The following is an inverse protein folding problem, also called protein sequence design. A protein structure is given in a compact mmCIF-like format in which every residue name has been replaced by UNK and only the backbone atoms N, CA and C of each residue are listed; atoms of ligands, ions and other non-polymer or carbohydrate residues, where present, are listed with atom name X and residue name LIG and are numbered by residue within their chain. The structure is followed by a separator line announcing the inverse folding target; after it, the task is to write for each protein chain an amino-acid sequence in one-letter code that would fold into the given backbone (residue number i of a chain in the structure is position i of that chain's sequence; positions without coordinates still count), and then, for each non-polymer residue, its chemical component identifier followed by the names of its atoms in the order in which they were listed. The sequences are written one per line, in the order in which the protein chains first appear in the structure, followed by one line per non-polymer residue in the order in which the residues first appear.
data_IF_299036835802
#
_entry.id   IF_299036835802
#
_cell.length_a   1.000
_cell.length_b   1.000
_cell.length_c   1.000
_cell.angle_alpha   90.00
_cell.angle_beta   90.00
_cell.angle_gamma   90.00
#
_symmetry.space_group_name_H-M   'P 1'
#
loop_
_entity.id
_entity.type
_entity.pdbx_description
1 polymer ?
#
# COMPACT_ATOMS: atom_id res chain seq x y z
N UNK A 1 -20.72 -0.91 3.75
CA UNK A 1 -20.01 -1.52 3.76
C UNK A 1 -19.40 -1.99 2.66
N UNK A 2 -18.12 -1.70 2.22
CA UNK A 2 -17.76 -2.60 0.59
C UNK A 2 -17.11 -3.87 0.91
N UNK A 3 -17.80 -4.89 0.40
CA UNK A 3 -17.18 -6.39 0.50
C UNK A 3 -16.44 -6.68 -0.34
N UNK A 4 -15.48 -7.03 -0.58
CA UNK A 4 -14.41 -7.94 -1.41
C UNK A 4 -13.59 -9.13 -1.82
N UNK A 5 -14.16 -10.15 -2.81
CA UNK A 5 -14.05 -11.32 -2.81
C UNK A 5 -13.02 -11.74 -2.66
N UNK A 6 -12.38 -12.54 -2.49
CA UNK A 6 -10.99 -13.14 -2.56
C UNK A 6 -11.44 -14.91 -3.10
N UNK A 7 -11.11 -14.49 -4.57
CA UNK A 7 -11.58 -15.86 -5.47
C UNK A 7 -9.83 -16.90 -5.58
N UNK A 8 -10.40 -17.99 -5.18
CA UNK A 8 -8.76 -19.13 -5.25
C UNK A 8 -9.10 -20.03 -6.24
N UNK A 9 -8.16 -20.67 -6.95
CA UNK A 9 -8.41 -21.64 -7.95
C UNK A 9 -7.11 -22.57 -7.49
N UNK A 10 -7.46 -23.94 -7.85
CA UNK A 10 -6.39 -24.47 -7.34
C UNK A 10 -6.32 -25.08 -9.21
N UNK A 11 -5.05 -25.43 -9.73
CA UNK A 11 -5.32 -26.06 -10.84
C UNK A 11 -6.35 -25.82 -11.74
N UNK A 12 -6.64 -24.30 -12.02
CA UNK A 12 -7.55 -23.64 -12.68
C UNK A 12 -8.98 -24.11 -12.60
N UNK A 13 -9.11 -24.70 -11.62
CA UNK A 13 -10.34 -25.22 -10.95
C UNK A 13 -10.48 -24.27 -9.47
N UNK A 14 -12.13 -23.81 -9.43
CA UNK A 14 -12.79 -22.77 -8.01
C UNK A 14 -12.62 -23.83 -7.05
N UNK A 15 -11.75 -23.55 -6.05
CA UNK A 15 -11.53 -23.94 -4.90
C UNK A 15 -11.82 -23.17 -3.58
N UNK A 16 -12.66 -23.64 -2.56
CA UNK A 16 -11.92 -22.61 -1.06
C UNK A 16 -10.89 -22.37 -0.85
N UNK A 17 -10.81 -21.07 -0.29
CA UNK A 17 -9.94 -20.67 0.87
C UNK A 17 -9.42 -21.47 1.90
N UNK A 18 -8.11 -21.66 2.16
CA UNK A 18 -8.17 -22.40 3.13
C UNK A 18 -7.93 -21.14 4.85
N UNK A 19 -8.02 -21.83 5.57
CA UNK A 19 -7.93 -20.61 6.94
C UNK A 19 -6.57 -19.87 6.98
N UNK A 20 -5.44 -21.02 6.62
CA UNK A 20 -3.74 -20.77 6.60
C UNK A 20 -3.98 -19.54 5.44
N UNK A 21 -4.23 -19.72 4.37
CA UNK A 21 -4.30 -18.53 3.20
C UNK A 21 -5.20 -17.73 3.42
N UNK A 22 -5.92 -17.65 4.35
CA UNK A 22 -6.66 -16.50 4.62
C UNK A 22 -5.80 -15.58 5.59
N UNK A 23 -5.32 -16.59 6.42
CA UNK A 23 -4.39 -16.25 8.07
C UNK A 23 -3.58 -14.83 7.21
N UNK A 24 -2.94 -15.57 6.26
CA UNK A 24 -1.89 -14.90 5.32
C UNK A 24 -2.03 -14.02 4.42
N UNK A 25 -3.55 -13.48 4.13
CA UNK A 25 -4.07 -12.33 3.59
C UNK A 25 -4.33 -11.18 5.05
N UNK A 26 -4.55 -11.61 5.64
CA UNK A 26 -4.96 -10.56 6.79
C UNK A 26 -3.71 -10.02 7.31
N UNK A 27 -2.37 -10.69 7.42
CA UNK A 27 -1.21 -10.18 7.94
C UNK A 27 -0.38 -9.50 6.94
N UNK A 28 -0.97 -9.53 5.95
CA UNK A 28 0.02 -8.22 4.78
C UNK A 28 -0.04 -6.71 5.74
N UNK A 29 1.01 -5.94 5.50
CA UNK A 29 0.61 -4.79 5.73
C UNK A 29 0.03 -4.06 4.61
N UNK A 30 -1.26 -3.73 4.30
CA UNK A 30 -2.31 -3.37 3.23
C UNK A 30 -1.81 -1.96 3.44
N UNK A 31 -1.54 -1.00 4.96
CA UNK A 31 -1.46 0.08 4.84
C UNK A 31 -0.17 1.02 4.19
N UNK A 32 0.86 0.30 3.53
CA UNK A 32 1.50 0.62 2.81
C UNK A 32 1.00 0.46 1.41
N UNK A 33 0.21 0.01 1.21
CA UNK A 33 -1.08 0.16 -0.42
C UNK A 33 -1.72 0.90 -0.62
N UNK A 34 -2.11 1.89 0.46
CA UNK A 34 -3.30 2.61 0.58
C UNK A 34 -4.70 1.97 1.27
N UNK A 35 -4.65 0.78 1.98
CA UNK A 35 -5.68 -0.18 2.01
C UNK A 35 -5.59 0.25 3.67
N UNK A 36 -6.93 1.09 4.60
CA UNK A 36 -7.47 0.60 6.13
C UNK A 36 -7.99 -0.67 6.13
N UNK A 37 -7.35 -1.81 6.29
CA UNK A 37 -7.74 -3.01 6.57
C UNK A 37 -8.47 -3.22 8.08
N UNK A 38 -9.79 -3.60 7.75
CA UNK A 38 -10.47 -3.52 9.55
C UNK A 38 -10.58 -5.07 9.37
N UNK A 39 -10.11 -6.33 8.68
CA UNK A 39 -10.45 -7.88 8.89
C UNK A 39 -10.88 -8.38 7.73
N UNK A 40 -10.89 -9.98 8.01
CA UNK A 40 -11.22 -10.70 6.51
C UNK A 40 -11.97 -12.24 7.32
N UNK A 41 -12.92 -12.66 7.26
CA UNK A 41 -13.89 -13.63 7.08
C UNK A 41 -14.32 -14.43 6.07
N UNK A 42 -14.57 -15.66 6.16
CA UNK A 42 -15.17 -16.94 5.28
C UNK A 42 -16.68 -16.83 5.98
N UNK A 43 -17.40 -16.78 5.17
CA UNK A 43 -19.12 -16.69 4.95
C UNK A 43 -19.49 -17.82 5.25
N UNK A 44 -20.89 -17.72 5.43
CA UNK A 44 -21.28 -18.95 5.27
C UNK A 44 -21.47 -19.87 4.81
N UNK A 45 -21.21 -19.55 3.24
CA UNK A 45 -21.22 -19.40 2.01
C UNK A 45 -20.12 -20.54 1.53
N UNK A 46 -18.85 -19.85 2.57
CA UNK A 46 -17.58 -20.72 2.07
C UNK A 46 -16.71 -19.56 1.63
N UNK A 47 -17.29 -18.46 1.22
CA UNK A 47 -16.21 -17.31 0.35
C UNK A 47 -15.59 -16.66 1.44
N UNK A 48 -14.45 -16.05 0.96
CA UNK A 48 -13.90 -15.42 1.92
C UNK A 48 -13.72 -13.91 1.37
N UNK A 49 -14.10 -13.05 2.01
CA UNK A 49 -14.10 -11.69 2.10
C UNK A 49 -13.08 -10.88 3.00
N UNK A 50 -12.55 -10.11 2.20
CA UNK A 50 -11.66 -9.10 2.86
C UNK A 50 -12.27 -7.50 3.21
N UNK A 51 -12.31 -7.01 4.41
CA UNK A 51 -12.99 -5.69 4.91
C UNK A 51 -12.10 -4.44 5.05
N UNK A 52 -12.69 -3.26 4.60
CA UNK A 52 -11.65 -2.43 4.49
C UNK A 52 -12.22 -0.88 4.72
N UNK A 53 -11.55 -0.07 5.64
CA UNK A 53 -12.25 1.14 5.96
C UNK A 53 -12.00 2.02 4.43
N UNK A 54 -12.59 3.16 4.52
CA UNK A 54 -12.78 4.24 3.38
C UNK A 54 -11.79 4.22 2.18
N UNK A 55 -11.92 3.73 1.34
CA UNK A 55 -10.98 3.24 0.51
C UNK A 55 -11.27 4.42 -0.93
N UNK A 56 -10.13 4.34 -1.95
CA UNK A 56 -9.99 5.34 -2.81
C UNK A 56 -10.73 4.89 -3.54
N UNK A 57 -10.87 3.23 -3.66
CA UNK A 57 -11.39 2.46 -5.04
C UNK A 57 -12.92 1.63 -4.77
N UNK A 58 -13.81 1.65 -5.18
CA UNK A 58 -14.94 1.78 -5.34
C UNK A 58 -15.28 -0.12 -5.02
N UNK A 59 -13.85 -0.98 -5.95
CA UNK A 59 -13.95 -2.12 -5.96
C UNK A 59 -12.83 -2.54 -5.78
N UNK A 60 -12.28 -3.56 -5.24
CA UNK A 60 -10.99 -4.43 -5.18
C UNK A 60 -11.28 -6.26 -5.19
N UNK A 61 -11.21 -6.63 -6.28
CA UNK A 61 -10.96 -8.66 -6.04
C UNK A 61 -9.82 -8.99 -6.06
N UNK A 62 -10.05 -10.25 -5.61
CA UNK A 62 -8.09 -10.88 -5.36
C UNK A 62 -8.61 -12.29 -5.96
N UNK A 63 -7.92 -12.54 -7.14
CA UNK A 63 -7.79 -13.80 -7.76
C UNK A 63 -6.63 -14.41 -7.32
N UNK A 64 -6.41 -15.74 -6.55
CA UNK A 64 -5.23 -16.39 -5.87
C UNK A 64 -4.83 -17.52 -6.76
N UNK A 65 -4.20 -18.10 -7.75
CA UNK A 65 -4.33 -19.20 -8.43
C UNK A 65 -2.85 -19.79 -7.96
N UNK A 66 -3.00 -21.61 -7.88
CA UNK A 66 -2.12 -21.74 -6.99
C UNK A 66 -2.01 -23.08 -8.16
N UNK A 67 -0.65 -23.77 -8.93
CA UNK A 67 -0.76 -24.70 -9.55
C UNK A 67 0.93 -25.02 -9.27
N UNK A 68 0.44 -26.89 -9.22
CA UNK A 68 1.54 -27.88 -8.35
C UNK A 68 1.85 -28.14 -10.19
N UNK A 69 3.32 -28.14 -10.40
CA UNK A 69 3.73 -28.31 -11.56
C UNK A 69 4.23 -30.06 -11.46
N UNK A 70 3.21 -31.04 -11.79
CA UNK A 70 3.32 -32.68 -11.49
C UNK A 70 4.18 -33.30 -11.40
N UNK A 71 4.06 -34.31 -10.27
CA UNK A 71 5.12 -35.00 -10.09
C UNK A 71 6.73 -34.14 -9.74
N UNK A 72 6.11 -34.11 -8.13
CA UNK A 72 7.62 -34.56 -7.29
C UNK A 72 6.66 -34.80 -5.91
N UNK A 73 6.80 -35.97 -6.06
CA UNK A 73 6.30 -36.80 -4.47
C UNK A 73 7.28 -36.44 -3.44
N UNK A 74 8.49 -35.89 -3.63
CA UNK A 74 9.50 -36.00 -2.75
C UNK A 74 9.76 -34.41 -1.67
N UNK A 75 9.55 -33.54 -3.13
CA UNK A 75 9.68 -32.34 -1.65
C UNK A 75 8.17 -31.97 -1.32
N UNK A 76 7.85 -32.46 -0.19
CA UNK A 76 6.83 -31.26 0.56
C UNK A 76 7.79 -30.31 0.81
N UNK A 77 7.62 -29.36 -0.19
CA UNK A 77 8.57 -27.67 0.16
C UNK A 77 7.95 -27.70 1.29
N UNK A 78 8.71 -27.66 2.25
CA UNK A 78 8.30 -27.38 4.01
C UNK A 78 8.36 -25.77 4.04
N UNK A 79 8.19 -25.28 3.08
CA UNK A 79 7.99 -23.32 3.34
C UNK A 79 6.46 -23.67 2.82
N UNK A 80 5.26 -23.46 4.66
CA UNK A 80 3.99 -23.34 4.27
C UNK A 80 3.19 -22.29 3.35
N UNK A 81 1.91 -23.14 2.45
CA UNK A 81 1.55 -21.74 1.59
C UNK A 81 1.05 -20.73 1.52
N UNK A 82 1.23 -20.19 2.92
CA UNK A 82 1.11 -19.18 4.01
C UNK A 82 2.44 -18.06 3.32
N UNK A 83 3.77 -18.55 3.10
CA UNK A 83 4.89 -17.55 2.95
C UNK A 83 4.63 -17.50 1.67
N UNK A 84 4.28 -18.52 0.84
CA UNK A 84 4.38 -18.45 -0.92
C UNK A 84 3.32 -17.25 -1.33
N UNK A 85 1.91 -17.56 -0.54
CA UNK A 85 0.90 -16.64 -1.13
C UNK A 85 1.10 -15.18 -0.18
N UNK A 86 1.73 -15.03 0.74
CA UNK A 86 2.93 -13.56 1.26
C UNK A 86 3.36 -13.33 0.13
N UNK A 87 4.63 -13.85 -0.33
CA UNK A 87 5.51 -13.61 -1.19
C UNK A 87 4.49 -12.64 -2.51
N UNK A 88 4.05 -14.06 -3.08
CA UNK A 88 3.24 -13.38 -4.37
C UNK A 88 2.41 -12.65 -4.22
N UNK A 89 1.47 -12.34 -3.37
CA UNK A 89 0.89 -11.00 -3.36
C UNK A 89 1.56 -9.88 -2.43
N UNK A 90 2.46 -9.82 -2.43
CA UNK A 90 3.66 -8.69 -1.92
C UNK A 90 4.34 -8.32 -3.13
N UNK A 91 4.80 -8.92 -4.12
CA UNK A 91 4.88 -8.90 -5.40
C UNK A 91 4.37 -8.37 -6.22
N UNK A 92 2.52 -8.97 -6.15
CA UNK A 92 2.01 -8.09 -6.79
C UNK A 92 1.88 -6.85 -6.57
N UNK A 93 1.21 -6.48 -5.10
CA UNK A 93 0.93 -5.32 -4.88
C UNK A 93 2.13 -4.36 -5.25
N UNK A 94 3.34 -4.87 -5.04
CA UNK A 94 4.83 -3.84 -5.51
C UNK A 94 4.10 -3.77 -6.93
N UNK A 95 4.35 -4.44 -7.69
CA UNK A 95 4.29 -4.06 -8.98
C UNK A 95 3.12 -3.45 -9.24
N UNK A 96 1.55 -3.30 -8.57
CA UNK A 96 0.79 -2.71 -9.18
C UNK A 96 1.12 -0.72 -8.31
N UNK A 97 2.01 -0.69 -7.12
CA UNK A 97 2.33 0.32 -7.22
C UNK A 97 3.55 0.70 -7.57
N UNK A 98 4.76 0.10 -8.26
CA UNK A 98 5.20 0.62 -9.36
C UNK A 98 4.78 1.10 -10.61
N UNK A 99 3.70 0.30 -10.66
CA UNK A 99 2.87 1.14 -12.33
C UNK A 99 1.70 2.47 -11.95
N UNK A 100 0.99 2.21 -10.97
CA UNK A 100 0.18 3.20 -10.72
C UNK A 100 0.36 3.77 -8.78
N UNK A 101 1.73 4.40 -9.04
CA UNK A 101 2.07 4.75 -8.05
C UNK A 101 1.26 5.94 -6.97
N UNK A 102 0.30 6.87 -7.89
CA UNK A 102 -0.53 8.08 -7.73
C UNK A 102 -1.58 7.73 -7.02
N UNK A 103 -2.43 6.06 -7.35
CA UNK A 103 -3.53 5.42 -6.98
C UNK A 103 -2.72 4.56 -5.62
N UNK A 104 -1.67 4.16 -5.78
CA UNK A 104 -1.44 3.12 -4.46
C UNK A 104 -0.60 3.77 -3.32
N UNK A 105 -0.54 4.52 -3.39
CA UNK A 105 0.06 5.99 -2.12
C UNK A 105 -0.03 4.86 -0.78
N UNK A 106 0.79 4.99 0.01
CA UNK A 106 0.10 4.38 1.70
C UNK A 106 -0.85 5.44 2.25
N UNK A 107 -1.06 4.53 3.35
CA UNK A 107 -2.51 5.38 3.98
C UNK A 107 -1.87 6.89 4.96
N UNK A 108 -0.33 6.63 4.96
CA UNK A 108 0.26 7.39 5.34
C UNK A 108 0.49 9.02 4.02
N UNK A 109 1.29 8.12 2.94
CA UNK A 109 1.43 8.99 2.18
C UNK A 109 -0.20 9.75 1.15
N UNK A 110 -1.74 9.15 1.43
CA UNK A 110 -2.63 9.60 1.26
C UNK A 110 -3.36 10.81 2.10
N UNK A 111 -2.99 10.88 3.61
CA UNK A 111 -2.73 11.69 4.66
C UNK A 111 -2.14 12.96 4.73
N UNK A 112 -0.84 12.87 4.15
CA UNK A 112 -0.12 13.82 3.32
C UNK A 112 -0.38 14.73 2.11
N UNK A 113 -0.82 14.04 1.52
CA UNK A 113 -1.69 14.51 0.01
C UNK A 113 -2.86 15.33 0.22
N UNK A 114 -3.75 15.11 1.22
CA UNK A 114 -4.75 16.22 1.86
C UNK A 114 -4.55 17.04 2.15
N UNK A 115 -3.12 17.49 2.54
CA UNK A 115 -2.74 18.73 2.87
C UNK A 115 -1.99 20.00 1.90
N UNK A 116 -2.07 18.73 0.82
CA UNK A 116 -1.03 20.08 -0.48
C UNK A 116 -1.87 20.86 -0.67
N UNK A 117 -3.20 20.63 -1.32
CA UNK A 117 -3.98 21.78 -1.83
C UNK A 117 -3.95 23.43 -0.70
N UNK A 118 -4.22 23.05 0.27
CA UNK A 118 -3.73 24.08 1.01
C UNK A 118 -2.39 24.92 1.51
N UNK A 119 -1.63 23.82 1.26
CA UNK A 119 -0.02 24.34 1.75
C UNK A 119 0.18 25.02 0.39
N UNK A 120 0.04 24.51 -0.80
CA UNK A 120 0.41 24.90 -2.09
C UNK A 120 -0.20 26.05 -2.02
N UNK A 121 -1.71 26.63 -1.81
CA UNK A 121 -2.71 27.58 -1.38
C UNK A 121 -1.35 28.75 -0.89
N UNK A 122 -1.37 28.23 0.54
CA UNK A 122 -0.61 29.14 1.22
C UNK A 122 0.96 30.19 0.58
N UNK A 123 1.84 29.13 -0.06
CA UNK A 123 2.51 29.00 -0.65
C UNK A 123 2.58 30.24 -2.03
N UNK A 124 1.29 29.79 -2.76
CA UNK A 124 1.15 30.37 -4.06
C UNK A 124 1.06 32.17 -3.59
N UNK A 125 0.13 32.00 -2.13
CA UNK A 125 -0.24 33.36 -1.63
C UNK A 125 0.88 34.26 -1.32
N UNK A 126 2.10 33.45 -0.28
CA UNK A 126 3.19 34.08 0.12
C UNK A 126 4.32 34.75 -0.75
N UNK A 127 3.63 33.70 -2.66
CA UNK A 127 4.87 34.27 -3.44
C UNK A 127 4.11 35.50 -4.00
N UNK A 128 3.12 35.53 -4.55
CA UNK A 128 2.07 36.52 -5.07
C UNK A 128 1.70 37.74 -4.26
N UNK A 129 1.64 37.50 -2.43
CA UNK A 129 1.46 38.57 -1.95
C UNK A 129 2.91 39.41 -1.70
N UNK A 130 4.02 39.32 -2.02
CA UNK A 130 5.56 39.48 -1.79
C UNK A 130 5.30 41.14 -2.58
N UNK A 131 5.86 41.79 -1.98
CA UNK A 131 6.35 43.19 -3.03
C UNK A 131 7.51 43.33 -3.76
N UNK A 132 8.66 42.34 -3.24
CA UNK A 132 9.76 42.34 -3.73
C UNK A 132 9.70 41.36 -4.91
N UNK A 133 9.83 42.04 -5.92
CA UNK A 133 10.05 41.89 -7.20
C UNK A 133 11.10 40.52 -7.52
N UNK A 134 12.11 40.68 -7.49
CA UNK A 134 13.02 39.67 -7.09
C UNK A 134 12.93 38.66 -6.92
N UNK A 135 12.63 38.70 -5.23
CA UNK A 135 11.80 37.45 -4.65
C UNK A 135 10.42 36.66 -5.48
N UNK A 136 9.55 37.63 -6.40
CA UNK A 136 8.42 36.63 -7.41
C UNK A 136 9.01 36.24 -8.49
N UNK A 137 10.07 36.96 -8.96
CA UNK A 137 10.60 36.48 -10.49
C UNK A 137 11.65 34.99 -9.73
N UNK A 138 12.42 35.07 -8.94
CA UNK A 138 13.36 33.67 -8.46
C UNK A 138 12.30 32.92 -8.34
N UNK A 139 11.41 32.98 -7.67
CA UNK A 139 10.30 31.83 -7.13
C UNK A 139 9.68 31.30 -8.71
N UNK A 140 8.79 31.88 -9.60
CA UNK A 140 8.07 31.75 -10.92
C UNK A 140 9.38 30.81 -11.49
N UNK A 141 10.43 31.62 -11.32
CA UNK A 141 11.64 30.49 -12.63
C UNK A 141 11.96 28.96 -11.60
N UNK A 142 12.00 29.21 -10.40
CA UNK A 142 12.20 27.73 -9.53
C UNK A 142 11.27 26.81 -10.30
N UNK A 143 9.79 27.56 -9.83
CA UNK A 143 8.63 26.67 -9.82
C UNK A 143 8.69 26.31 -12.02
N UNK A 144 9.61 26.63 -12.62
CA UNK A 144 9.73 26.56 -14.13
C UNK A 144 9.03 27.24 -14.73
N UNK A 145 7.97 28.03 -14.45
CA UNK A 145 7.18 29.11 -15.05
C UNK A 145 7.54 30.09 -15.79
N UNK A 146 7.02 30.00 -16.92
CA UNK A 146 8.06 31.21 -17.76
C UNK A 146 7.55 32.37 -17.56
N UNK A 147 8.17 33.48 -17.68
CA UNK A 147 7.94 34.91 -17.46
C UNK A 147 6.95 35.74 -18.16
N UNK A 148 6.59 34.99 -19.36
CA UNK A 148 5.58 35.49 -19.67
C UNK A 148 4.24 35.54 -19.33
N UNK A 149 3.40 36.42 -19.15
CA UNK A 149 2.64 36.88 -19.06
C UNK A 149 0.83 35.66 -19.10
N UNK A 150 1.21 35.54 -18.34
CA UNK A 150 -0.25 34.82 -17.56
C UNK A 150 -0.40 33.68 -16.56
N UNK A 151 0.66 34.31 -15.27
CA UNK A 151 0.45 34.17 -14.39
C UNK A 151 -0.16 33.89 -12.87
N UNK A 152 -1.50 33.38 -13.41
CA UNK A 152 -2.46 33.04 -12.66
C UNK A 152 -2.00 32.62 -10.82
N UNK A 153 -2.94 33.07 -10.50
CA UNK A 153 -3.12 32.35 -8.88
C UNK A 153 -2.97 30.87 -8.90
N UNK A 154 -4.08 30.35 -9.98
CA UNK A 154 -4.02 29.35 -10.15
C UNK A 154 -2.88 28.17 -10.21
N UNK A 155 -2.35 29.07 -11.45
CA UNK A 155 -0.92 28.04 -12.24
C UNK A 155 0.51 27.87 -11.52
N UNK A 156 0.23 29.14 -10.69
CA UNK A 156 1.71 28.57 -9.39
C UNK A 156 1.04 27.97 -8.43
N UNK A 157 -0.44 27.98 -7.91
CA UNK A 157 -0.80 27.18 -6.74
C UNK A 157 -0.82 25.53 -7.36
N UNK A 158 -1.13 24.92 -8.58
CA UNK A 158 -1.26 24.09 -9.49
C UNK A 158 0.10 23.63 -10.01
N UNK A 159 1.20 24.39 -9.99
CA UNK A 159 2.73 23.73 -10.16
C UNK A 159 3.40 23.35 -9.00
N UNK A 160 2.76 24.24 -7.87
CA UNK A 160 3.35 23.77 -6.35
C UNK A 160 2.83 22.33 -6.23
N UNK A 161 1.39 22.58 -6.10
CA UNK A 161 0.65 21.18 -6.05
C UNK A 161 1.06 19.92 -6.45
N UNK A 162 1.38 19.67 -7.72
CA UNK A 162 1.66 19.20 -8.78
C UNK A 162 3.40 18.25 -8.32
N UNK A 163 4.45 19.17 -8.06
CA UNK A 163 5.95 19.05 -7.17
C UNK A 163 5.56 18.46 -6.14
N UNK A 164 4.61 18.98 -4.77
CA UNK A 164 4.40 18.42 -4.06
C UNK A 164 4.15 16.92 -3.63
N UNK A 165 2.95 16.93 -4.84
CA UNK A 165 2.80 14.94 -5.14
C UNK A 165 3.44 14.11 -5.59
N UNK A 166 4.34 14.67 -6.42
CA UNK A 166 5.28 14.39 -6.61
C UNK A 166 6.41 13.52 -5.94
N UNK A 167 6.83 14.72 -4.72
CA UNK A 167 7.62 14.96 -3.88
C UNK A 167 7.27 13.44 -3.20
N UNK A 168 5.45 13.48 -2.74
CA UNK A 168 4.96 12.10 -1.65
C UNK A 168 5.25 11.36 -2.47
N UNK A 169 5.04 10.83 -3.93
CA UNK A 169 4.90 9.56 -4.19
C UNK A 169 6.68 9.20 -4.36
N UNK A 170 7.41 9.69 -4.58
CA UNK A 170 8.81 9.26 -4.81
C UNK A 170 9.05 9.02 -3.09
N UNK A 171 8.64 9.83 -2.09
CA UNK A 171 9.13 9.59 -0.46
C UNK A 171 8.12 8.00 0.00
N UNK A 172 7.16 7.89 -1.17
CA UNK A 172 5.95 6.74 -0.55
C UNK A 172 6.71 5.17 -1.04
N UNK A 173 7.39 5.53 -2.13
CA UNK A 173 8.54 4.61 -2.44
C UNK A 173 9.55 4.09 -2.29
N UNK A 174 9.99 4.83 -1.48
CA UNK A 174 11.41 4.70 -0.84
C UNK A 174 11.19 3.54 0.38
N UNK A 175 11.94 2.01 0.45
CA UNK A 175 11.85 1.44 1.18
C UNK A 175 12.46 2.15 3.12
N UNK A 176 11.65 2.34 3.56
CA UNK A 176 11.87 3.08 5.02
C UNK A 176 13.06 2.98 5.19
N UNK A 177 14.40 2.94 4.67
CA UNK A 177 15.65 2.59 5.48
C UNK A 177 16.22 3.33 6.70
N UNK A 178 15.55 4.51 7.47
CA UNK A 178 15.32 4.69 8.81
C UNK A 178 14.48 4.61 9.70
N UNK A 179 13.67 3.86 10.27
CA UNK A 179 12.37 4.73 11.69
C UNK A 179 12.87 5.06 12.24
N UNK A 180 13.09 6.19 12.18
CA UNK A 180 13.68 6.67 13.35
C UNK A 180 12.71 8.48 14.02
N UNK A 181 11.87 8.45 13.24
CA UNK A 181 10.67 9.59 13.67
C UNK A 181 9.65 9.44 13.92
N UNK A 182 8.71 9.50 14.92
CA UNK A 182 7.08 9.71 14.96
C UNK A 182 6.59 10.29 13.53
N UNK A 183 5.66 9.10 13.18
CA UNK A 183 5.11 10.14 12.04
C UNK A 183 3.93 11.07 12.58
N UNK A 184 4.27 12.42 12.29
CA UNK A 184 3.50 13.30 12.46
C UNK A 184 1.33 13.27 11.68
N UNK A 185 1.37 12.13 11.39
CA UNK A 185 0.28 11.51 10.75
C UNK A 185 -0.02 9.69 11.09
N UNK A 186 0.07 10.12 12.59
CA UNK A 186 -0.42 8.37 13.35
C UNK A 186 -1.51 8.26 11.82
N UNK A 187 -1.18 6.73 11.15
CA UNK A 187 -2.58 5.91 11.02
C UNK A 187 -2.13 4.90 12.31
N UNK A 188 -3.27 4.43 13.05
CA UNK A 188 -2.92 2.74 13.84
C UNK A 188 -2.57 2.36 13.12
N UNK A 189 -1.11 1.75 13.68
CA UNK A 189 -0.18 0.77 13.36
C UNK A 189 -0.83 -0.24 14.09
N UNK A 190 -1.76 -0.93 13.93
CA UNK A 190 -2.51 -2.37 14.09
C UNK A 190 -0.79 -3.09 14.90
N UNK A 191 -0.64 -2.84 16.17
CA UNK A 191 0.32 -3.34 16.94
C UNK A 191 0.81 -4.92 16.29
N UNK A 192 1.93 -4.73 15.74
CA UNK A 192 2.50 -6.13 15.42
C UNK A 192 2.64 -7.29 16.30
N UNK A 193 1.87 -7.47 16.90
CA UNK A 193 1.93 -9.07 17.72
C UNK A 193 1.91 -10.12 16.62
N UNK A 194 2.26 -10.23 15.13
CA UNK A 194 2.53 -10.95 14.43
C UNK A 194 3.64 -11.24 13.94
N UNK A 195 5.29 -10.65 14.87
CA UNK A 195 6.64 -11.05 14.56
C UNK A 195 6.86 -11.83 15.79
N UNK A 196 5.99 -12.79 16.16
CA UNK A 196 6.30 -14.07 17.25
C UNK A 196 6.15 -14.89 16.70
N UNK A 197 5.93 -15.36 14.97
CA UNK A 197 5.74 -16.71 14.22
C UNK A 197 6.68 -16.30 13.46
N UNK A 198 7.97 -16.17 13.64
CA UNK A 198 9.14 -16.60 12.53
C UNK A 198 10.58 -16.60 13.26
N UNK A 199 10.14 -17.51 14.78
CA UNK A 199 11.62 -17.61 15.88
C UNK A 199 11.00 -19.14 16.27
N UNK A 200 11.60 -19.93 15.92
CA UNK A 200 11.12 -21.18 16.90
C UNK A 200 10.02 -22.47 16.31
N UNK A 201 10.57 -22.74 15.58
CA UNK A 201 9.75 -24.82 14.77
C UNK A 201 11.41 -25.19 15.72
N UNK A 202 11.52 -25.77 16.42
CA UNK A 202 12.50 -26.42 17.05
C UNK A 202 11.71 -28.11 16.57
N UNK A 203 12.49 -28.76 15.63
CA UNK A 203 12.23 -30.23 15.29
C UNK A 203 11.46 -30.86 16.50
N UNK A 204 10.35 -31.15 16.36
CA UNK A 204 9.97 -32.25 17.83
C UNK A 204 9.64 -33.73 16.88
N UNK A 205 11.22 -34.21 16.75
CA UNK A 205 11.43 -35.82 16.55
C UNK A 205 10.34 -36.32 17.97
N UNK A 206 8.91 -36.18 17.95
CA UNK A 206 8.58 -37.11 18.54
C UNK A 206 8.27 -38.56 18.54
N UNK A 207 9.36 -39.47 18.58
CA UNK A 207 9.72 -40.99 18.22
C UNK A 207 8.57 -41.49 19.05
N UNK A 208 7.24 -41.71 18.16
CA UNK A 208 5.96 -42.61 19.17
C UNK A 208 6.97 -44.40 19.28
N UNK A 209 7.34 -44.54 20.45
CA UNK A 209 7.74 -45.82 20.82
C UNK A 209 6.82 -46.05 20.85
N UNK A 210 5.72 -47.63 20.46
CA UNK A 210 5.19 -48.74 20.81
C UNK A 210 5.24 -49.98 19.31
#
# INVERSE_FOLDING_TARGET
MLHEQVLHFVEFIPCPISQSSLSALMSIDWQSYGFKFKGGFIDDDGNAELQWDNMAFSHVDIAIHTYHEGAVDEWKSSQPERHLLRKALKSALFGLKADHAEDFLSCHGQKVREYVPDLAESIAGLILSSNDQEFQDECIALLGLGSDQDLTEGAVRSCIGEKMNRIVEMNDTKENVEHNAPYLFECERFDEDYSLLDEDDPDEDMIFDF
#
